data_IF_978694368098
#
_entry.id   IF_978694368098
#
_cell.length_a   1.000
_cell.length_b   1.000
_cell.length_c   1.000
_cell.angle_alpha   90.00
_cell.angle_beta   90.00
_cell.angle_gamma   90.00
#
_symmetry.space_group_name_H-M   'P 1'
#
loop_
_entity.id
_entity.type
_entity.pdbx_description
1 polymer ?
#
# COMPACT_ATOMS: atom_id res chain seq x y z
N UNK A 1 -6.38 -27.42 10.43
CA UNK A 1 -8.01 -26.13 10.49
C UNK A 1 -7.86 -25.30 11.49
N UNK A 2 -7.99 -25.62 12.85
CA UNK A 2 -8.13 -24.40 14.13
C UNK A 2 -7.44 -23.37 14.04
N UNK A 3 -6.09 -24.10 14.12
CA UNK A 3 -4.35 -23.11 13.91
C UNK A 3 -4.69 -22.66 12.40
N UNK A 4 -5.00 -22.80 11.33
CA UNK A 4 -4.93 -21.82 10.42
C UNK A 4 -6.05 -20.37 10.74
N UNK A 5 -7.10 -21.10 11.14
CA UNK A 5 -8.11 -19.93 10.87
C UNK A 5 -7.79 -18.86 12.52
N UNK A 6 -7.01 -19.49 13.52
CA UNK A 6 -6.54 -18.91 14.52
C UNK A 6 -5.73 -17.64 13.74
N UNK A 7 -4.78 -18.06 12.92
CA UNK A 7 -3.77 -17.21 12.56
C UNK A 7 -4.31 -16.12 11.31
N UNK A 8 -5.00 -16.91 10.77
CA UNK A 8 -6.19 -15.72 9.67
C UNK A 8 -6.96 -14.81 10.66
N UNK A 9 -7.43 -14.71 11.61
CA UNK A 9 -8.27 -13.82 11.85
C UNK A 9 -6.88 -12.92 13.22
N UNK A 10 -5.86 -13.69 13.76
CA UNK A 10 -4.85 -12.53 14.24
C UNK A 10 -4.26 -11.58 13.08
N UNK A 11 -4.21 -12.09 11.77
CA UNK A 11 -3.26 -11.36 10.66
C UNK A 11 -4.47 -10.30 10.38
N UNK A 12 -5.81 -10.98 10.13
CA UNK A 12 -7.08 -10.15 9.86
C UNK A 12 -7.17 -8.53 10.74
N UNK A 13 -6.97 -8.86 12.13
CA UNK A 13 -7.10 -7.99 13.33
C UNK A 13 -6.12 -7.09 12.90
N UNK A 14 -4.76 -7.78 12.68
CA UNK A 14 -3.67 -6.22 12.17
C UNK A 14 -3.71 -5.90 11.14
N UNK A 15 -4.26 -6.55 10.32
CA UNK A 15 -4.15 -5.23 8.91
C UNK A 15 -5.79 -4.68 9.28
N UNK A 16 -6.87 -4.67 10.03
CA UNK A 16 -7.82 -3.84 10.14
C UNK A 16 -7.45 -2.69 10.98
N UNK A 17 -5.92 -2.75 12.03
CA UNK A 17 -5.61 -1.80 12.45
C UNK A 17 -4.76 -1.03 11.30
N UNK A 18 -4.35 -1.36 10.05
CA UNK A 18 -3.90 -0.33 9.11
C UNK A 18 -4.62 0.26 8.58
N UNK A 19 -5.36 -0.42 7.33
CA UNK A 19 -6.82 -0.18 6.63
C UNK A 19 -7.80 0.35 7.20
N UNK A 20 -7.84 0.55 8.74
CA UNK A 20 -8.78 1.22 9.61
C UNK A 20 -8.42 2.58 9.41
N UNK A 21 -7.16 2.70 9.65
CA UNK A 21 -6.24 4.32 10.22
C UNK A 21 -6.26 5.21 9.19
N UNK A 22 -5.35 4.24 7.98
CA UNK A 22 -5.64 5.04 6.27
C UNK A 22 -6.49 6.14 6.60
N UNK A 23 -7.74 5.50 6.04
CA UNK A 23 -8.55 6.12 5.30
C UNK A 23 -9.46 7.26 6.30
N UNK A 24 -9.30 6.77 8.08
CA UNK A 24 -9.69 7.56 8.56
C UNK A 24 -8.39 9.16 8.99
N UNK A 25 -7.56 8.89 8.78
CA UNK A 25 -6.52 10.14 8.73
C UNK A 25 -6.75 11.06 7.40
N UNK A 26 -7.28 10.38 5.96
CA UNK A 26 -7.45 10.92 4.89
C UNK A 26 -8.33 11.90 4.21
N UNK A 27 -10.18 11.44 5.48
CA UNK A 27 -10.11 10.82 6.41
C UNK A 27 -10.50 12.81 7.20
N UNK A 28 -9.60 13.34 7.12
CA UNK A 28 -9.16 14.67 7.79
C UNK A 28 -9.10 15.68 7.03
N UNK A 29 -8.11 15.37 6.05
CA UNK A 29 -7.08 15.69 4.96
C UNK A 29 -7.11 16.20 4.01
N UNK A 30 -8.47 15.84 2.97
CA UNK A 30 -9.09 16.31 2.22
C UNK A 30 -10.66 16.42 1.99
N UNK A 31 -10.89 17.62 1.34
CA UNK A 31 -12.15 18.38 0.65
C UNK A 31 -13.34 17.21 0.63
N UNK A 32 -14.63 17.17 1.28
CA UNK A 32 -15.57 16.33 1.16
C UNK A 32 -15.84 15.50 0.18
N UNK A 33 -15.97 16.18 -1.23
CA UNK A 33 -16.29 16.08 -2.43
C UNK A 33 -15.71 14.73 -3.61
N UNK A 34 -14.25 14.80 -3.34
CA UNK A 34 -13.42 13.79 -4.42
C UNK A 34 -12.72 12.85 -3.86
N UNK A 35 -12.69 13.11 -2.17
CA UNK A 35 -12.03 12.06 -1.12
C UNK A 35 -11.91 10.50 -1.43
N UNK A 36 -13.34 10.06 -1.64
CA UNK A 36 -13.81 9.12 -1.90
C UNK A 36 -13.19 8.33 -3.23
N UNK A 37 -13.31 8.68 -4.34
CA UNK A 37 -13.30 8.28 -5.31
C UNK A 37 -11.77 8.66 -5.67
N UNK A 38 -11.00 9.41 -5.74
CA UNK A 38 -9.61 9.36 -5.55
C UNK A 38 -8.94 8.88 -5.22
N UNK A 39 -9.12 8.22 -3.61
CA UNK A 39 -8.88 7.61 -3.10
C UNK A 39 -9.13 5.78 -3.51
N UNK A 40 -9.76 5.82 -4.04
CA UNK A 40 -10.32 4.10 -4.66
C UNK A 40 -9.78 4.29 -5.47
N UNK A 41 -9.50 4.97 -6.65
CA UNK A 41 -9.09 4.82 -8.31
C UNK A 41 -7.37 4.61 -7.97
N UNK A 42 -6.86 5.38 -7.28
CA UNK A 42 -5.48 5.19 -6.80
C UNK A 42 -5.10 4.00 -6.66
N UNK A 43 -5.99 3.51 -5.56
CA UNK A 43 -5.51 2.46 -4.97
C UNK A 43 -5.71 0.76 -5.24
N UNK A 44 -7.43 1.11 -6.49
CA UNK A 44 -7.18 -0.34 -6.97
C UNK A 44 -6.67 -0.29 -8.34
N UNK A 45 -6.16 0.92 -9.10
CA UNK A 45 -5.43 1.26 -9.95
C UNK A 45 -3.65 0.03 -9.53
N UNK A 46 -3.14 0.94 -8.29
CA UNK A 46 -1.79 -0.11 -7.95
C UNK A 46 -2.38 -1.43 -7.50
N UNK A 47 -3.04 -1.87 -6.49
CA UNK A 47 -3.46 -2.64 -6.37
C UNK A 47 -3.61 -3.66 -7.59
N UNK A 48 -4.57 -3.18 -8.60
CA UNK A 48 -4.27 -4.08 -10.10
C UNK A 48 -3.40 -4.28 -10.82
N UNK A 49 -2.29 -3.27 -11.15
CA UNK A 49 -1.01 -3.04 -11.40
C UNK A 49 0.01 -4.44 -10.46
N UNK A 50 0.14 -3.72 -8.59
CA UNK A 50 1.14 -4.79 -8.19
C UNK A 50 0.52 -5.91 -7.72
N UNK A 51 -1.26 -6.38 -7.34
CA UNK A 51 -1.30 -7.10 -6.87
C UNK A 51 -0.84 -8.52 -7.61
N UNK A 52 -0.44 -8.69 -8.78
CA UNK A 52 0.23 -10.08 -9.32
C UNK A 52 1.43 -9.77 -9.70
N UNK A 53 1.89 -8.43 -10.15
CA UNK A 53 3.47 -8.39 -9.97
C UNK A 53 4.42 -8.57 -9.16
N UNK A 54 3.92 -8.19 -7.96
CA UNK A 54 4.58 -8.72 -6.58
C UNK A 54 5.20 -10.11 -6.34
N UNK A 55 4.16 -10.84 -6.54
CA UNK A 55 4.86 -12.12 -6.34
C UNK A 55 5.24 -12.54 -6.90
N UNK A 56 4.85 -12.33 -8.53
CA UNK A 56 5.69 -12.69 -9.76
C UNK A 56 6.95 -12.01 -9.54
N UNK A 57 7.08 -11.11 -9.26
CA UNK A 57 8.85 -10.36 -9.07
C UNK A 57 9.42 -11.21 -8.21
N UNK A 58 8.89 -11.72 -6.60
CA UNK A 58 9.07 -12.06 -6.01
C UNK A 58 9.98 -13.54 -5.89
N UNK A 59 8.80 -14.76 -6.88
CA UNK A 59 8.79 -15.88 -7.19
C UNK A 59 10.34 -15.78 -8.56
N UNK A 60 10.57 -14.86 -9.16
CA UNK A 60 11.42 -14.80 -10.51
C UNK A 60 13.14 -14.34 -9.49
N UNK A 61 12.71 -13.63 -8.96
CA UNK A 61 14.30 -13.32 -8.09
C UNK A 61 14.49 -14.01 -7.22
N UNK A 62 13.70 -15.01 -6.46
CA UNK A 62 14.31 -16.17 -5.73
C UNK A 62 14.39 -17.47 -6.55
N UNK A 63 13.94 -17.38 -7.84
CA UNK A 63 14.33 -18.27 -8.92
C UNK A 63 15.85 -18.38 -9.65
N UNK A 64 15.73 -16.34 -9.56
CA UNK A 64 17.30 -15.92 -9.85
C UNK A 64 18.63 -16.52 -9.18
N UNK A 65 18.29 -15.94 -7.67
CA UNK A 65 18.91 -15.84 -7.36
C UNK A 65 19.59 -17.17 -6.23
N UNK A 66 18.72 -17.56 -6.02
CA UNK A 66 18.47 -19.10 -5.37
C UNK A 66 18.62 -18.70 -3.91
N UNK A 67 17.98 -17.42 -3.35
CA UNK A 67 18.18 -17.44 -1.59
C UNK A 67 16.71 -16.82 -1.23
N UNK A 68 16.41 -16.99 -0.49
CA UNK A 68 15.23 -16.42 0.17
C UNK A 68 15.02 -14.90 0.50
N UNK A 69 16.16 -14.28 1.08
CA UNK A 69 16.08 -12.84 0.62
C UNK A 69 16.35 -12.44 -0.81
N UNK A 70 15.92 -12.81 -1.92
CA UNK A 70 15.80 -11.96 -2.93
C UNK A 70 14.90 -11.09 -2.84
N UNK A 71 13.09 -11.62 -2.57
CA UNK A 71 12.57 -10.47 -2.16
C UNK A 71 12.59 -9.04 -1.32
N UNK A 72 13.51 -8.99 -0.60
CA UNK A 72 13.68 -7.90 0.33
C UNK A 72 14.11 -7.08 -0.42
N UNK A 73 15.37 -7.44 -1.28
CA UNK A 73 15.59 -6.22 -1.93
C UNK A 73 14.78 -5.64 -3.20
N UNK A 74 13.63 -6.25 -3.81
CA UNK A 74 12.83 -5.72 -4.33
C UNK A 74 11.82 -5.17 -3.50
N UNK A 75 11.50 -4.77 -2.08
CA UNK A 75 10.88 -4.30 -1.13
C UNK A 75 11.39 -3.17 -0.89
N UNK A 76 13.00 -3.14 -0.49
CA UNK A 76 13.80 -1.85 -0.51
C UNK A 76 13.87 -1.03 -1.72
N UNK A 77 13.72 -1.09 -2.85
CA UNK A 77 13.70 -0.24 -4.49
C UNK A 77 12.35 -0.27 -4.65
N UNK A 78 11.31 -0.65 -3.82
CA UNK A 78 10.02 -0.29 -3.99
C UNK A 78 9.58 1.04 -2.72
N UNK A 79 10.39 0.69 -1.87
CA UNK A 79 10.50 1.75 -0.71
C UNK A 79 11.03 3.13 -0.93
N UNK A 80 12.47 2.72 -1.29
CA UNK A 80 13.29 4.09 -2.08
C UNK A 80 12.24 4.77 -3.32
N UNK A 81 11.57 4.43 -4.20
CA UNK A 81 10.41 4.45 -4.67
C UNK A 81 9.73 5.10 -4.63
N UNK A 82 8.78 4.68 -3.06
CA UNK A 82 7.80 5.53 -2.67
C UNK A 82 8.19 6.88 -1.98
N UNK A 83 9.47 6.67 -1.02
CA UNK A 83 10.51 7.99 -0.72
C UNK A 83 10.37 8.62 -1.20
N UNK A 84 11.12 8.61 -2.78
CA UNK A 84 11.30 9.70 -3.41
C UNK A 84 9.55 10.09 -4.13
N UNK A 85 9.28 8.89 -4.62
CA UNK A 85 7.58 9.35 -4.76
C UNK A 85 7.27 10.74 -3.37
N UNK A 86 6.84 10.26 -2.68
CA UNK A 86 6.67 11.40 -1.74
C UNK A 86 7.18 12.41 -1.25
N UNK A 87 8.85 12.39 -1.44
CA UNK A 87 9.38 13.73 -1.37
C UNK A 87 8.86 14.78 -2.38
N UNK A 88 8.85 13.93 -3.79
CA UNK A 88 8.53 14.68 -4.91
C UNK A 88 7.01 15.41 -4.82
N UNK A 89 6.21 14.57 -4.43
CA UNK A 89 4.72 14.97 -4.15
C UNK A 89 4.55 15.97 -3.00
N UNK A 90 4.05 17.21 -4.00
CA UNK A 90 3.61 18.28 -3.28
C UNK A 90 2.41 18.28 -2.52
N UNK A 91 2.85 18.69 -1.69
CA UNK A 91 1.98 18.81 -0.23
C UNK A 91 0.58 19.32 -0.61
N UNK A 92 -0.20 18.12 -0.83
CA UNK A 92 -1.55 18.26 -1.69
C UNK A 92 -2.80 18.84 -0.37
N UNK A 93 -1.95 18.88 0.98
CA UNK A 93 -3.08 19.07 2.10
C UNK A 93 -3.91 20.42 2.30
N UNK A 94 -2.76 21.24 1.74
CA UNK A 94 -3.23 22.73 2.44
C UNK A 94 -3.78 23.60 1.15
N UNK A 95 -4.15 23.66 -0.23
CA UNK A 95 -5.37 24.60 -0.64
C UNK A 95 -6.87 24.63 0.47
N UNK A 96 -6.84 25.47 1.04
CA UNK A 96 -8.09 26.31 0.76
C UNK A 96 -8.48 26.16 0.32
N UNK A 97 -9.90 25.71 -0.29
CA UNK A 97 -11.27 26.57 -1.08
C UNK A 97 -11.49 27.57 -0.84
N UNK A 98 -10.81 28.58 -0.90
CA UNK A 98 -11.09 29.91 -0.94
C UNK A 98 -11.95 30.48 -2.53
N UNK A 99 -12.87 30.74 -2.51
CA UNK A 99 -14.14 30.93 -3.25
C UNK A 99 -14.86 29.52 -4.09
#
# INVERSE_FOLDING_TARGET
>A
FVLILILQVVLGAMLTLNDGTLPSFLAESFLTRMRYSGFAVSFNVSNALFGGTAPFMATLLISALGTPLAPAWYLVVAALGSLIAVAVSKETAGRLLTH
#
